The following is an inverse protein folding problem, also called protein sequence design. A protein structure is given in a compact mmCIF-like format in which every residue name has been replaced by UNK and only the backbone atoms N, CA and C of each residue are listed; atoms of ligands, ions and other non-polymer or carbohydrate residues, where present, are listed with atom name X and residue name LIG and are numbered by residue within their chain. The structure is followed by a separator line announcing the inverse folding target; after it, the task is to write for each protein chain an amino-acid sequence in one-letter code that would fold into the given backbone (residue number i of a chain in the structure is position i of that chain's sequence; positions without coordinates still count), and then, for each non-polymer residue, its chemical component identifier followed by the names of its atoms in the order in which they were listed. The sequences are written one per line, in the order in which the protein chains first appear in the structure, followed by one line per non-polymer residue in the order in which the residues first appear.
data_IF_012206157943
#
_entry.id   IF_012206157943
#
_cell.length_a   1.000
_cell.length_b   1.000
_cell.length_c   1.000
_cell.angle_alpha   90.00
_cell.angle_beta   90.00
_cell.angle_gamma   90.00
#
_symmetry.space_group_name_H-M   'P 1'
#
loop_
_entity.id
_entity.type
_entity.pdbx_description
1 polymer ?
#
# COMPACT_ATOMS: atom_id res chain seq x y z
N UNK A 1 -10.33 -21.56 59.88
CA UNK A 1 -11.88 -21.94 60.66
C UNK A 1 -12.75 -21.14 59.62
N UNK A 2 -13.11 -21.53 58.75
CA UNK A 2 -14.64 -22.09 59.04
C UNK A 2 -15.39 -20.62 58.30
N UNK A 3 -15.96 -20.83 56.75
CA UNK A 3 -17.67 -21.53 56.83
C UNK A 3 -18.35 -20.03 57.01
N UNK A 4 -19.76 -19.79 56.09
CA UNK A 4 -20.58 -20.46 55.49
C UNK A 4 -20.97 -19.69 54.85
N UNK A 5 -21.62 -19.29 53.44
CA UNK A 5 -22.81 -19.82 52.57
C UNK A 5 -24.10 -19.09 52.74
N UNK A 6 -24.99 -18.81 51.44
CA UNK A 6 -25.81 -19.48 50.83
C UNK A 6 -27.15 -18.69 50.87
N UNK A 7 -27.24 -18.22 49.62
CA UNK A 7 -28.79 -18.93 48.96
C UNK A 7 -30.09 -17.85 49.21
N UNK A 8 -30.73 -17.21 48.30
CA UNK A 8 -31.96 -17.92 47.56
C UNK A 8 -32.95 -16.96 46.74
N UNK A 9 -32.82 -17.05 45.87
CA UNK A 9 -33.42 -17.84 44.83
C UNK A 9 -35.54 -17.51 44.86
N UNK A 10 -35.75 -17.08 43.73
CA UNK A 10 -37.33 -17.68 43.30
C UNK A 10 -37.23 -16.79 41.87
N UNK A 11 -37.33 -17.42 40.71
CA UNK A 11 -38.19 -18.54 40.17
C UNK A 11 -39.20 -18.47 40.38
N UNK A 12 -39.85 -17.86 38.66
CA UNK A 12 -40.84 -18.80 37.67
C UNK A 12 -41.58 -18.25 36.35
N UNK A 13 -40.79 -18.44 35.17
CA UNK A 13 -41.32 -19.76 34.16
C UNK A 13 -42.45 -19.12 33.34
N UNK A 14 -42.23 -19.71 31.95
CA UNK A 14 -43.78 -19.83 31.18
C UNK A 14 -42.37 -19.77 29.92
N UNK A 15 -41.74 -20.45 29.13
CA UNK A 15 -43.06 -22.15 28.37
C UNK A 15 -43.38 -21.39 27.33
N UNK A 16 -43.39 -22.17 25.68
CA UNK A 16 -43.10 -22.97 25.16
C UNK A 16 -42.90 -22.93 23.57
N UNK A 17 -42.14 -23.80 22.86
CA UNK A 17 -42.79 -24.32 21.20
C UNK A 17 -41.83 -23.67 20.45
N UNK A 18 -40.91 -24.54 19.58
CA UNK A 18 -41.09 -25.67 19.46
C UNK A 18 -40.97 -26.41 18.31
N UNK A 19 -39.84 -26.24 17.44
CA UNK A 19 -39.23 -27.40 16.44
C UNK A 19 -39.43 -26.87 14.95
N UNK A 20 -38.68 -26.48 14.31
CA UNK A 20 -38.19 -27.41 12.55
C UNK A 20 -39.00 -27.38 11.63
N UNK A 21 -39.17 -27.22 10.59
CA UNK A 21 -38.74 -28.08 9.14
C UNK A 21 -37.90 -27.31 7.91
N UNK A 22 -37.19 -27.71 7.22
CA UNK A 22 -36.68 -27.30 6.10
C UNK A 22 -37.29 -27.57 5.34
N UNK A 23 -37.50 -26.98 4.33
CA UNK A 23 -37.56 -27.89 2.50
C UNK A 23 -37.14 -26.49 1.62
N UNK A 24 -36.00 -27.13 0.63
CA UNK A 24 -35.76 -26.33 -0.98
C UNK A 24 -37.12 -26.98 -1.91
N UNK A 25 -37.31 -26.77 -2.97
CA UNK A 25 -37.27 -27.08 -4.03
C UNK A 25 -38.37 -26.27 -4.91
N UNK A 26 -37.96 -25.60 -6.15
CA UNK A 26 -38.66 -24.83 -7.19
C UNK A 26 -38.02 -25.52 -8.51
N UNK A 27 -38.77 -26.75 -8.87
CA UNK A 27 -39.84 -26.70 -9.61
C UNK A 27 -39.69 -26.05 -10.75
N UNK A 28 -38.82 -27.52 -11.92
CA UNK A 28 -38.60 -27.58 -13.22
C UNK A 28 -39.97 -28.27 -13.64
N UNK A 29 -40.61 -27.50 -14.75
CA UNK A 29 -41.94 -28.04 -15.33
C UNK A 29 -42.13 -27.32 -16.85
N UNK A 30 -41.69 -27.47 -17.44
CA UNK A 30 -42.18 -28.70 -19.10
C UNK A 30 -43.83 -27.59 -19.99
N UNK A 31 -44.12 -27.74 -20.21
CA UNK A 31 -44.81 -27.98 -21.53
C UNK A 31 -44.20 -27.35 -22.96
N UNK A 32 -44.35 -28.06 -24.13
CA UNK A 32 -44.71 -29.30 -24.63
C UNK A 32 -44.63 -28.91 -26.23
N UNK A 33 -44.50 -30.51 -26.98
CA UNK A 33 -43.87 -30.39 -28.37
C UNK A 33 -44.84 -30.00 -29.18
N UNK A 34 -44.45 -29.72 -30.49
CA UNK A 34 -45.25 -29.39 -31.52
C UNK A 34 -44.26 -29.82 -32.70
N UNK A 35 -44.36 -30.40 -33.58
CA UNK A 35 -44.00 -31.48 -34.74
C UNK A 35 -44.31 -30.49 -36.16
N UNK A 36 -43.95 -30.70 -36.67
CA UNK A 36 -44.41 -30.39 -38.06
C UNK A 36 -43.07 -29.69 -39.56
N UNK A 37 -42.71 -30.18 -39.93
CA UNK A 37 -42.28 -30.41 -41.71
C UNK A 37 -42.05 -29.21 -42.59
N UNK A 38 -41.05 -28.66 -43.09
CA UNK A 38 -41.21 -28.20 -44.10
C UNK A 38 -39.26 -27.76 -44.69
N UNK A 39 -38.61 -28.03 -45.45
CA UNK A 39 -37.82 -27.17 -46.16
C UNK A 39 -38.18 -25.94 -47.07
N UNK A 40 -37.31 -24.88 -46.66
CA UNK A 40 -37.54 -24.00 -47.86
C UNK A 40 -36.07 -23.03 -47.64
N UNK A 41 -35.02 -22.95 -48.53
CA UNK A 41 -33.98 -22.10 -48.45
C UNK A 41 -34.04 -20.70 -48.47
N UNK A 42 -33.70 -20.17 -47.63
CA UNK A 42 -32.67 -18.69 -48.34
C UNK A 42 -31.39 -18.28 -47.71
N UNK A 43 -30.51 -17.68 -47.88
CA UNK A 43 -29.05 -17.24 -47.19
C UNK A 43 -29.63 -16.21 -46.63
N UNK A 44 -28.64 -15.81 -45.27
CA UNK A 44 -28.17 -14.54 -44.98
C UNK A 44 -27.35 -14.71 -43.87
N UNK A 45 -25.87 -14.50 -44.65
CA UNK A 45 -24.86 -14.73 -43.26
C UNK A 45 -25.70 -13.33 -42.79
N UNK A 46 -25.25 -13.42 -41.62
CA UNK A 46 -25.18 -12.29 -40.59
C UNK A 46 -24.12 -12.65 -39.58
N UNK A 47 -23.16 -11.78 -39.15
CA UNK A 47 -21.74 -11.68 -37.99
C UNK A 47 -22.35 -12.48 -36.96
N UNK A 48 -21.24 -13.77 -36.40
CA UNK A 48 -21.57 -14.14 -34.77
C UNK A 48 -20.59 -13.17 -34.37
N UNK A 49 -22.15 -12.57 -33.79
CA UNK A 49 -21.52 -11.69 -32.00
C UNK A 49 -20.98 -12.30 -31.25
N UNK A 50 -20.07 -13.08 -31.73
CA UNK A 50 -18.36 -13.69 -30.62
C UNK A 50 -18.43 -12.76 -29.56
N UNK A 51 -18.86 -13.12 -28.37
CA UNK A 51 -18.54 -12.55 -27.01
C UNK A 51 -16.73 -12.41 -26.85
N UNK A 52 -16.72 -11.97 -27.79
CA UNK A 52 -14.64 -10.86 -27.56
C UNK A 52 -14.81 -10.62 -25.80
N UNK A 53 -14.26 -11.61 -25.28
CA UNK A 53 -13.75 -11.26 -23.56
C UNK A 53 -12.86 -9.97 -24.15
N UNK A 54 -12.84 -8.72 -23.67
CA UNK A 54 -12.53 -7.61 -24.15
C UNK A 54 -11.12 -7.75 -23.79
N UNK A 55 -9.97 -8.10 -24.50
CA UNK A 55 -8.46 -8.43 -24.26
C UNK A 55 -8.12 -7.63 -24.09
N UNK A 56 -7.64 -6.84 -23.28
CA UNK A 56 -7.03 -5.30 -23.08
C UNK A 56 -5.68 -5.42 -24.12
N UNK A 57 -6.01 -4.25 -25.00
CA UNK A 57 -5.01 -3.95 -26.28
C UNK A 57 -5.38 -2.47 -26.18
N UNK A 58 -4.29 -1.65 -25.97
CA UNK A 58 -4.21 -0.69 -25.67
C UNK A 58 -4.27 0.19 -24.31
N UNK A 59 -2.98 0.06 -23.69
CA UNK A 59 -2.88 0.72 -22.53
C UNK A 59 -0.80 0.91 -22.69
N UNK A 60 -0.38 1.52 -22.71
CA UNK A 60 0.99 1.92 -22.33
C UNK A 60 1.29 0.55 -21.22
N UNK A 61 2.38 0.04 -21.48
CA UNK A 61 3.35 -1.26 -20.12
C UNK A 61 3.10 -0.84 -18.89
N UNK A 62 1.78 -0.68 -18.24
CA UNK A 62 1.71 -0.12 -16.77
C UNK A 62 0.95 -1.71 -16.99
N UNK A 63 1.67 -2.91 -16.37
CA UNK A 63 1.52 -4.29 -15.93
C UNK A 63 1.24 -4.08 -14.71
N UNK A 64 -0.26 -4.81 -14.52
CA UNK A 64 -1.05 -5.12 -13.15
C UNK A 64 0.13 -4.96 -11.95
N UNK A 65 1.44 -4.94 -12.17
CA UNK A 65 2.28 -4.84 -11.41
C UNK A 65 3.57 -4.03 -11.20
N UNK A 66 3.26 -2.79 -11.94
CA UNK A 66 3.69 -1.47 -12.40
C UNK A 66 4.03 -1.13 -10.60
N UNK A 67 5.14 -0.47 -10.23
CA UNK A 67 5.88 0.56 -9.18
C UNK A 67 5.03 1.61 -9.17
N UNK A 68 4.52 2.12 -8.06
CA UNK A 68 3.24 3.20 -8.00
C UNK A 68 3.92 4.46 -8.64
N UNK A 69 3.32 5.69 -8.50
CA UNK A 69 4.07 6.82 -9.39
C UNK A 69 5.19 7.23 -8.60
N UNK A 70 6.14 7.67 -9.26
CA UNK A 70 7.05 8.82 -8.26
C UNK A 70 6.37 9.70 -7.41
N UNK A 71 7.26 10.19 -6.75
CA UNK A 71 7.04 11.20 -5.36
C UNK A 71 7.46 12.02 -5.82
N UNK A 72 6.35 13.26 -6.22
CA UNK A 72 6.55 14.99 -6.67
C UNK A 72 6.05 15.30 -5.68
N UNK A 73 7.58 16.68 -5.42
CA UNK A 73 7.90 17.45 -4.71
C UNK A 73 6.51 18.49 -4.44
N UNK A 74 5.94 18.60 -2.35
CA UNK A 74 5.49 19.59 -2.22
C UNK A 74 5.49 21.05 -2.16
N UNK A 75 7.49 20.75 -2.12
CA UNK A 75 7.77 22.47 -1.75
C UNK A 75 9.19 21.79 -2.33
N UNK A 76 9.69 23.57 -2.80
CA UNK A 76 10.93 23.57 -2.92
C UNK A 76 12.27 23.43 -2.28
N UNK A 77 13.14 22.88 -2.66
CA UNK A 77 14.29 21.78 -1.85
C UNK A 77 14.69 22.89 -1.13
N UNK A 78 15.62 22.90 0.34
CA UNK A 78 16.60 23.09 1.45
C UNK A 78 17.15 21.93 1.13
N UNK A 79 18.36 22.44 1.70
CA UNK A 79 19.97 21.07 1.89
C UNK A 79 19.16 20.31 2.79
N UNK A 80 19.38 18.93 2.67
CA UNK A 80 18.84 17.49 3.29
C UNK A 80 20.13 17.17 4.17
N UNK A 81 20.06 17.70 5.07
CA UNK A 81 20.94 17.25 6.31
C UNK A 81 19.63 17.54 7.15
N UNK A 82 18.91 16.13 8.24
CA UNK A 82 18.26 16.57 8.94
C UNK A 82 18.59 15.79 10.21
N UNK A 83 18.82 16.83 11.46
CA UNK A 83 19.17 15.89 12.29
C UNK A 83 17.62 16.79 13.66
N UNK A 84 17.84 16.03 14.52
CA UNK A 84 16.50 16.14 15.59
C UNK A 84 16.43 14.56 16.08
N UNK A 85 15.43 14.41 17.26
CA UNK A 85 14.60 13.14 17.67
C UNK A 85 13.32 13.64 17.00
N UNK A 86 12.66 13.95 16.26
CA UNK A 86 11.83 14.21 15.43
C UNK A 86 11.58 13.03 13.90
N UNK A 87 13.17 13.98 13.51
CA UNK A 87 13.17 12.80 12.12
C UNK A 87 13.72 11.84 12.13
N UNK A 88 13.76 11.05 13.81
CA UNK A 88 14.26 9.69 14.00
C UNK A 88 12.72 8.97 14.47
N UNK A 89 12.08 9.68 14.60
CA UNK A 89 10.68 8.86 15.34
C UNK A 89 9.85 8.92 13.94
N UNK A 90 9.83 10.22 13.11
CA UNK A 90 9.21 10.55 12.23
C UNK A 90 9.85 8.89 10.96
N UNK A 91 11.15 9.15 10.90
CA UNK A 91 11.70 7.21 10.33
C UNK A 91 11.51 6.28 10.83
N UNK A 92 11.10 6.02 12.19
CA UNK A 92 10.80 4.62 12.69
C UNK A 92 9.60 4.72 12.43
N UNK A 93 8.68 5.22 12.11
CA UNK A 93 7.20 5.29 12.09
C UNK A 93 7.08 4.63 10.22
N UNK A 94 7.54 5.55 9.83
CA UNK A 94 7.89 5.21 8.18
C UNK A 94 8.30 3.47 8.00
N UNK A 95 9.17 3.14 8.97
CA UNK A 95 9.66 1.80 8.93
C UNK A 95 8.35 0.84 9.66
N UNK A 96 7.47 1.38 10.51
CA UNK A 96 6.64 0.30 10.95
C UNK A 96 5.42 0.57 9.94
N UNK A 97 5.22 1.68 8.84
CA UNK A 97 4.42 1.27 7.83
C UNK A 97 5.09 0.70 6.83
N UNK A 98 6.43 0.45 6.10
CA UNK A 98 6.46 -0.02 5.13
C UNK A 98 7.26 -0.91 5.08
N UNK A 99 8.13 -1.78 6.34
CA UNK A 99 9.05 -2.65 6.05
C UNK A 99 9.32 -3.28 7.34
N UNK A 100 8.42 -3.22 8.37
CA UNK A 100 8.22 -3.43 10.00
C UNK A 100 9.38 -4.94 9.86
N UNK A 101 9.50 -5.75 9.51
CA UNK A 101 9.90 -7.24 9.23
C UNK A 101 11.90 -7.03 8.51
N UNK A 102 12.16 -6.26 7.87
CA UNK A 102 13.46 -6.41 6.70
C UNK A 102 13.89 -5.25 7.01
N UNK A 103 13.23 -4.13 7.66
CA UNK A 103 13.62 -2.63 7.72
C UNK A 103 15.18 -2.07 6.43
N UNK A 104 16.31 -1.72 6.63
CA UNK A 104 16.84 -1.34 5.64
C UNK A 104 17.46 -2.86 4.54
N UNK A 105 16.56 -3.81 4.84
CA UNK A 105 16.97 -4.65 3.79
C UNK A 105 15.47 -5.33 3.19
N UNK A 106 15.07 -4.30 3.16
CA UNK A 106 13.37 -4.99 2.68
C UNK A 106 13.31 -4.92 1.35
N UNK A 107 12.88 -5.83 0.74
CA UNK A 107 12.70 -6.14 -1.03
C UNK A 107 11.16 -6.42 -0.75
N UNK A 108 10.04 -5.39 -1.53
CA UNK A 108 8.99 -5.91 -1.77
C UNK A 108 8.32 -7.09 -2.30
N UNK A 109 7.49 -7.88 -1.50
CA UNK A 109 7.38 -8.99 -1.35
C UNK A 109 6.61 -9.92 -2.63
N UNK A 110 6.40 -8.75 -3.44
CA UNK A 110 5.83 -9.60 -4.81
C UNK A 110 7.09 -9.50 -6.08
N UNK A 111 8.32 -9.24 -5.56
CA UNK A 111 9.28 -8.97 -6.24
C UNK A 111 9.45 -10.48 -6.50
N UNK A 112 9.29 -10.91 -7.80
CA UNK A 112 9.63 -12.78 -7.88
C UNK A 112 11.07 -12.83 -8.23
N UNK A 113 11.99 -12.33 -8.59
CA UNK A 113 13.35 -12.42 -8.90
C UNK A 113 14.06 -11.53 -7.87
N UNK A 114 14.18 -11.79 -6.35
CA UNK A 114 15.08 -11.23 -5.70
C UNK A 114 16.32 -10.85 -5.82
N UNK A 115 17.24 -9.65 -5.06
CA UNK A 115 18.63 -9.27 -5.42
C UNK A 115 19.40 -10.88 -4.69
N UNK A 116 20.61 -10.23 -5.34
CA UNK A 116 21.55 -11.85 -5.00
C UNK A 116 21.64 -11.75 -3.24
N UNK A 117 22.43 -10.15 -3.09
CA UNK A 117 22.68 -9.68 -1.89
C UNK A 117 21.54 -9.38 -0.92
N UNK A 118 21.61 -8.79 0.24
CA UNK A 118 20.59 -8.24 1.24
C UNK A 118 21.33 -6.26 0.64
N UNK A 119 20.02 -5.53 0.76
CA UNK A 119 19.93 -4.29 0.06
C UNK A 119 21.22 -3.94 0.50
N UNK A 120 21.71 -3.18 1.92
CA UNK A 120 22.65 -2.80 2.45
C UNK A 120 23.91 -3.30 2.55
N UNK A 121 24.18 -4.54 1.28
CA UNK A 121 25.26 -5.11 0.95
C UNK A 121 25.30 -4.33 -0.46
N UNK A 122 24.67 -4.18 -0.94
CA UNK A 122 24.43 -3.97 -2.76
C UNK A 122 25.28 -2.29 -2.46
N UNK A 123 26.06 -1.67 -3.82
CA UNK A 123 25.63 -0.73 -4.42
C UNK A 123 24.91 -0.51 -4.90
N UNK A 124 24.95 1.18 -5.15
CA UNK A 124 23.71 1.53 -6.12
C UNK A 124 23.42 1.72 -7.44
N UNK A 125 24.77 0.86 -8.09
CA UNK A 125 24.90 0.58 -9.50
C UNK A 125 24.42 -1.04 -9.50
N UNK A 126 24.67 -2.05 -8.34
CA UNK A 126 24.36 -3.00 -8.17
C UNK A 126 22.29 -3.28 -8.22
N UNK A 127 22.03 -2.55 -7.16
CA UNK A 127 20.55 -2.54 -7.45
C UNK A 127 19.79 -1.62 -8.68
N UNK A 128 20.50 -0.83 -9.31
CA UNK A 128 20.12 -0.45 -10.73
C UNK A 128 19.96 -1.68 -11.82
N UNK A 129 20.88 -2.64 -11.63
CA UNK A 129 21.55 -3.38 -12.45
C UNK A 129 20.51 -4.44 -12.08
N UNK A 130 20.24 -4.88 -10.87
CA UNK A 130 19.03 -5.72 -10.56
C UNK A 130 17.55 -5.54 -10.89
N UNK A 131 17.13 -3.81 -10.78
CA UNK A 131 16.14 -3.42 -11.81
C UNK A 131 16.03 -3.49 -13.02
N UNK A 132 16.73 -3.23 -13.73
CA UNK A 132 17.10 -3.21 -15.28
C UNK A 132 16.61 -4.96 -15.85
N UNK A 133 17.07 -5.55 -14.83
CA UNK A 133 17.61 -7.16 -15.73
C UNK A 133 16.07 -7.23 -15.08
N UNK A 134 15.46 -7.04 -14.18
CA UNK A 134 14.13 -8.21 -13.87
C UNK A 134 12.83 -7.05 -14.20
N UNK A 135 12.52 -6.88 -15.27
CA UNK A 135 11.32 -5.72 -15.37
C UNK A 135 10.00 -6.31 -15.42
N UNK A 136 9.27 -5.37 -15.08
CA UNK A 136 7.58 -5.61 -14.85
C UNK A 136 7.51 -6.54 -13.81
N UNK A 137 7.81 -6.46 -12.66
CA UNK A 137 7.70 -6.80 -11.59
C UNK A 137 8.05 -5.32 -10.37
N UNK A 138 7.78 -5.89 -9.04
CA UNK A 138 7.76 -4.31 -8.57
C UNK A 138 9.17 -4.67 -7.69
N UNK A 139 9.79 -2.97 -7.75
CA UNK A 139 10.96 -2.62 -6.95
C UNK A 139 11.41 -2.29 -5.80
N UNK A 140 9.73 -2.15 -5.20
CA UNK A 140 10.51 -1.21 -4.11
C UNK A 140 11.40 -1.81 -3.35
N UNK A 141 12.58 -0.66 -2.38
CA UNK A 141 13.73 -1.35 -2.06
C UNK A 141 13.59 -0.69 -0.36
N UNK A 142 14.81 -0.83 0.31
CA UNK A 142 14.99 -0.74 1.44
C UNK A 142 13.85 -0.39 2.31
N UNK A 143 14.56 0.04 3.62
CA UNK A 143 13.87 0.35 5.05
C UNK A 143 12.69 1.63 4.49
N UNK A 144 12.58 2.94 3.21
CA UNK A 144 11.50 3.27 3.20
C UNK A 144 11.26 3.06 1.86
N UNK A 145 11.17 1.88 1.29
CA UNK A 145 10.74 1.17 0.14
C UNK A 145 10.80 2.07 -0.86
N UNK A 146 11.43 2.70 -1.35
CA UNK A 146 11.80 3.32 -2.62
C UNK A 146 11.86 2.68 -3.97
N UNK A 147 10.85 3.14 -4.73
CA UNK A 147 10.47 2.88 -6.25
C UNK A 147 11.44 3.33 -6.84
N UNK A 148 12.13 2.70 -8.02
CA UNK A 148 13.18 2.94 -9.29
C UNK A 148 12.44 4.43 -9.67
N UNK A 149 12.21 5.13 -10.66
CA UNK A 149 11.81 6.65 -10.19
C UNK A 149 12.05 7.59 -9.46
N UNK A 150 11.77 6.97 -8.14
CA UNK A 150 12.18 7.89 -7.16
C UNK A 150 13.31 7.73 -6.42
N UNK A 151 14.15 6.70 -6.47
CA UNK A 151 15.36 6.02 -5.73
C UNK A 151 16.69 6.93 -7.03
N UNK A 152 16.20 6.85 -8.26
CA UNK A 152 16.95 7.65 -9.08
C UNK A 152 17.06 8.73 -8.72
N UNK A 153 16.07 9.72 -9.03
CA UNK A 153 15.91 11.35 -8.42
C UNK A 153 16.90 11.66 -7.31
N UNK A 154 16.65 11.10 -6.20
CA UNK A 154 17.07 11.15 -4.64
C UNK A 154 18.38 10.87 -4.90
N UNK A 155 18.81 9.56 -5.77
CA UNK A 155 20.49 9.08 -5.83
C UNK A 155 21.01 10.43 -6.56
N UNK A 156 20.46 10.63 -7.36
CA UNK A 156 20.82 12.13 -8.57
C UNK A 156 21.23 13.27 -7.49
N UNK A 157 19.96 13.80 -7.07
CA UNK A 157 20.16 15.02 -5.76
C UNK A 157 20.98 14.94 -5.06
N UNK A 158 21.46 13.95 -4.23
CA UNK A 158 22.45 14.12 -3.02
C UNK A 158 23.65 13.84 -3.64
N UNK A 159 23.76 13.96 -5.01
CA UNK A 159 25.78 13.44 -5.68
C UNK A 159 26.10 12.10 -5.63
N UNK A 160 24.83 10.84 -5.44
CA UNK A 160 25.71 9.76 -4.56
C UNK A 160 26.06 8.81 -5.85
N UNK A 161 27.73 8.47 -5.74
CA UNK A 161 28.82 7.43 -6.78
C UNK A 161 27.66 6.13 -7.26
N UNK A 162 27.32 5.85 -8.15
CA UNK A 162 27.08 4.34 -8.57
C UNK A 162 27.72 3.77 -7.63
N UNK A 163 29.47 3.39 -7.21
CA UNK A 163 30.18 2.59 -6.19
C UNK A 163 29.43 2.55 -4.55
N UNK A 164 28.86 3.76 -4.05
CA UNK A 164 28.88 3.69 -2.93
C UNK A 164 27.54 2.76 -2.42
N UNK A 165 28.10 2.38 -1.39
CA UNK A 165 26.89 1.54 -0.84
C UNK A 165 25.28 1.75 -0.57
N UNK A 166 24.34 1.32 -0.82
CA UNK A 166 22.91 1.29 -0.32
C UNK A 166 22.91 1.51 1.40
N UNK A 167 23.87 1.35 2.31
CA UNK A 167 23.93 1.21 3.60
C UNK A 167 23.09 1.92 4.75
N UNK A 168 22.64 1.59 5.37
CA UNK A 168 21.62 2.28 6.43
C UNK A 168 21.67 4.03 6.31
N UNK A 169 23.09 4.31 6.30
CA UNK A 169 23.40 6.11 6.44
C UNK A 169 22.52 6.34 4.94
N UNK A 170 23.08 5.59 3.61
CA UNK A 170 22.62 6.22 2.63
C UNK A 170 21.38 6.33 2.29
N UNK A 171 20.42 4.88 2.84
CA UNK A 171 19.02 5.46 2.65
C UNK A 171 18.12 6.40 3.58
N UNK A 172 19.05 6.53 4.77
CA UNK A 172 18.48 7.83 5.80
C UNK A 172 18.92 9.21 5.04
N UNK A 173 19.83 9.11 4.53
CA UNK A 173 20.30 10.05 3.59
C UNK A 173 19.03 10.57 2.68
N UNK A 174 18.44 9.56 1.42
CA UNK A 174 17.87 9.74 0.43
C UNK A 174 16.44 9.86 1.13
N UNK A 175 15.85 9.39 2.17
CA UNK A 175 14.89 9.60 3.16
C UNK A 175 14.59 11.17 3.27
N UNK A 176 15.61 12.03 4.24
CA UNK A 176 16.00 13.09 4.23
C UNK A 176 15.49 13.93 3.04
N UNK A 177 15.76 13.96 1.75
CA UNK A 177 15.38 14.55 0.24
C UNK A 177 14.18 14.24 0.51
N UNK A 178 13.33 13.51 0.97
CA UNK A 178 11.87 12.68 0.95
C UNK A 178 10.91 13.82 2.04
N UNK A 179 11.90 13.86 3.16
CA UNK A 179 11.19 14.87 4.02
C UNK A 179 10.98 15.79 3.95
N UNK A 180 12.26 16.77 3.53
CA UNK A 180 12.15 18.38 3.19
C UNK A 180 11.29 18.37 1.86
N UNK A 181 11.19 16.96 0.89
CA UNK A 181 10.16 17.63 -0.38
C UNK A 181 8.49 17.55 0.53
N UNK A 182 8.47 16.96 1.73
CA UNK A 182 7.18 16.68 2.39
C UNK A 182 6.29 17.98 2.73
N UNK A 183 7.74 18.90 3.27
CA UNK A 183 7.52 20.27 3.83
C UNK A 183 8.01 20.26 5.56
N UNK A 184 8.93 19.19 5.93
CA UNK A 184 9.40 18.54 7.27
C UNK A 184 9.95 20.20 7.72
N UNK A 185 10.74 21.27 7.01
CA UNK A 185 10.98 22.57 7.45
C UNK A 185 10.15 23.65 8.13
N UNK A 186 8.90 23.53 6.86
CA UNK A 186 7.85 24.28 6.90
C UNK A 186 7.20 23.55 8.00
N UNK A 187 6.66 22.49 8.66
CA UNK A 187 6.03 22.04 9.43
C UNK A 187 6.77 22.07 11.00
N UNK A 188 8.10 21.88 10.90
CA UNK A 188 9.01 22.61 12.02
C UNK A 188 8.51 23.89 12.26
N UNK A 189 8.36 24.69 11.72
CA UNK A 189 8.31 26.55 11.87
C UNK A 189 6.60 26.94 12.05
N UNK A 190 5.88 25.87 12.00
CA UNK A 190 4.22 26.01 12.12
C UNK A 190 3.54 26.48 10.83
N UNK A 191 4.37 26.85 9.74
CA UNK A 191 4.04 26.67 8.43
C UNK A 191 3.05 25.81 7.62
N UNK A 192 3.30 24.87 8.21
CA UNK A 192 2.84 23.63 7.46
C UNK A 192 2.05 22.75 8.57
N UNK A 193 0.57 22.85 9.18
CA UNK A 193 -0.45 22.37 9.85
C UNK A 193 0.42 20.74 9.98
N UNK A 194 0.38 19.88 11.29
CA UNK A 194 0.37 18.62 11.10
C UNK A 194 -0.83 17.46 10.05
N UNK A 195 -2.07 18.03 9.84
CA UNK A 195 -2.96 16.84 8.88
C UNK A 195 -2.38 17.61 7.60
N UNK A 196 -1.64 18.19 6.86
CA UNK A 196 -1.01 19.16 5.63
C UNK A 196 0.01 18.15 5.41
N UNK A 197 1.25 17.56 6.58
CA UNK A 197 2.23 17.53 6.46
C UNK A 197 2.01 16.14 6.46
N UNK A 198 1.36 15.47 6.99
CA UNK A 198 0.68 13.86 7.47
C UNK A 198 0.41 13.21 6.09
N UNK A 199 -0.53 14.66 5.13
CA UNK A 199 -1.26 14.16 3.65
C UNK A 199 0.29 14.30 2.52
N UNK A 200 1.01 14.80 2.52
CA UNK A 200 2.22 14.80 2.04
C UNK A 200 2.91 13.57 2.02
N UNK A 201 3.60 13.21 3.51
CA UNK A 201 3.91 11.96 4.01
C UNK A 201 3.55 10.79 3.12
N UNK A 202 1.94 11.14 3.43
CA UNK A 202 1.01 9.72 2.71
C UNK A 202 1.19 9.87 1.14
N UNK A 203 1.50 10.79 0.47
CA UNK A 203 2.19 11.05 -0.53
C UNK A 203 3.27 10.30 -1.28
N UNK A 204 4.43 9.99 -0.05
CA UNK A 204 5.52 9.30 -0.46
C UNK A 204 5.38 8.10 0.24
N UNK A 205 4.85 7.31 0.90
CA UNK A 205 4.82 6.70 1.70
C UNK A 205 3.44 5.82 1.41
N UNK A 206 3.23 4.37 0.91
CA UNK A 206 1.75 4.02 0.48
C UNK A 206 1.35 3.54 2.16
N UNK A 207 1.87 2.85 2.83
CA UNK A 207 1.86 2.15 4.63
C UNK A 207 1.51 3.52 5.13
N UNK A 208 1.44 4.67 5.09
CA UNK A 208 1.01 5.78 5.76
C UNK A 208 -0.50 6.41 5.41
N UNK A 209 -1.18 6.55 6.18
CA UNK A 209 -2.73 6.62 5.85
C UNK A 209 -2.71 8.33 5.42
N UNK A 210 -3.60 8.74 4.82
CA UNK A 210 -4.06 10.18 4.44
C UNK A 210 -5.54 10.15 5.41
N UNK A 211 -5.71 11.84 5.07
CA UNK A 211 -6.84 12.10 6.09
C UNK A 211 -8.09 11.16 6.14
N UNK A 212 -8.29 10.40 5.27
CA UNK A 212 -9.77 9.80 5.17
C UNK A 212 -8.99 8.04 6.00
N UNK A 213 -7.95 8.22 6.02
CA UNK A 213 -7.43 6.60 6.71
C UNK A 213 -7.01 5.74 5.70
N UNK A 214 -7.19 5.79 4.83
CA UNK A 214 -6.65 4.97 3.73
C UNK A 214 -5.50 5.44 3.03
N UNK A 215 -4.56 4.43 2.38
CA UNK A 215 -3.94 4.62 1.67
C UNK A 215 -3.72 5.65 0.65
N UNK A 216 -2.94 6.75 0.55
CA UNK A 216 -3.01 7.56 -0.98
C UNK A 216 -2.90 6.72 -2.37
N UNK A 217 -2.51 5.07 -1.94
CA UNK A 217 -2.15 4.83 -3.73
C UNK A 217 -3.42 3.71 -3.79
N UNK A 218 -4.15 3.56 -2.41
CA UNK A 218 -5.65 2.54 -2.30
C UNK A 218 -6.34 2.51 -3.53
N UNK A 219 -6.02 0.88 -4.06
CA UNK A 219 -6.65 0.77 -5.17
C UNK A 219 -5.26 0.80 -6.65
N UNK A 220 -4.45 0.63 -6.04
CA UNK A 220 -3.03 1.31 -7.26
C UNK A 220 -2.07 -0.65 -6.12
N UNK A 221 -2.27 -1.36 -7.21
CA UNK A 221 -1.17 -2.38 -6.97
C UNK A 221 -1.01 -3.21 -6.03
N UNK A 222 -2.47 -3.13 -5.17
CA UNK A 222 -2.82 -3.61 -3.94
C UNK A 222 -2.12 -2.59 -2.50
N UNK A 223 -2.00 -1.66 -3.05
CA UNK A 223 -1.22 -0.71 -1.87
C UNK A 223 -2.52 -0.40 -0.63
N UNK A 224 -1.94 -0.67 0.71
CA UNK A 224 -2.76 -0.01 1.67
C UNK A 224 -2.12 0.95 3.00
N UNK A 225 -2.71 1.13 3.48
CA UNK A 225 -2.04 1.76 4.74
C UNK A 225 -2.03 0.41 5.69
N UNK A 226 -1.15 -0.14 6.18
CA UNK A 226 0.06 -0.15 7.23
C UNK A 226 -0.31 -0.58 8.55
N UNK A 227 -0.47 1.20 9.10
CA UNK A 227 -0.87 1.65 10.19
C UNK A 227 -2.45 2.48 10.35
N UNK A 228 -2.63 2.78 11.55
CA UNK A 228 -4.07 3.60 11.58
C UNK A 228 -4.11 5.24 11.27
N UNK A 229 -4.82 5.81 11.07
CA UNK A 229 -4.62 7.25 11.37
C UNK A 229 -4.26 7.73 12.43
N UNK A 230 -5.45 6.91 13.35
CA UNK A 230 -4.79 7.11 15.42
C UNK A 230 -3.59 7.12 15.07
N UNK A 231 -2.86 5.94 14.94
CA UNK A 231 -1.58 6.01 15.41
C UNK A 231 -0.39 6.96 14.76
N UNK A 232 -0.61 6.95 13.20
CA UNK A 232 -0.08 8.15 12.72
C UNK A 232 -0.58 9.07 13.71
N UNK A 233 -1.89 9.86 13.69
CA UNK A 233 -1.81 11.45 14.45
C UNK A 233 -1.05 11.21 15.85
N UNK A 234 -1.05 10.29 15.97
CA UNK A 234 -0.80 10.19 17.75
C UNK A 234 0.70 10.18 17.98
N UNK A 235 1.67 9.72 16.84
CA UNK A 235 3.01 9.65 16.89
C UNK A 235 3.19 11.22 16.60
N UNK A 236 2.74 11.97 15.45
CA UNK A 236 2.94 13.03 14.95
C UNK A 236 2.48 14.32 15.96
N UNK A 237 1.72 13.98 16.50
CA UNK A 237 1.22 15.17 17.67
C UNK A 237 2.32 15.12 19.01
N UNK A 238 3.07 14.40 18.98
CA UNK A 238 4.36 14.33 19.89
C UNK A 238 5.45 15.13 19.33
N UNK A 239 5.90 15.25 18.24
CA UNK A 239 6.59 16.09 17.68
C UNK A 239 6.17 17.55 16.92
N UNK A 240 4.81 17.71 16.98
CA UNK A 240 4.60 19.09 16.54
C UNK A 240 4.99 20.07 17.16
N UNK A 241 5.15 21.02 16.82
CA UNK A 241 5.56 22.56 17.43
C UNK A 241 4.80 22.94 17.95
N UNK A 242 5.29 23.09 19.63
CA UNK A 242 4.25 24.22 20.46
C UNK A 242 3.76 25.22 19.61
N UNK A 243 2.34 25.11 19.53
CA UNK A 243 1.70 26.79 19.13
C UNK A 243 1.67 27.22 20.27
N UNK A 244 2.88 28.18 20.55
CA UNK A 244 2.61 29.51 21.66
C UNK A 244 1.46 29.98 21.56
#
# INVERSE_FOLDING_TARGET
MQIVLRNLLFAFTGLLGGMAQAEAVSILGKNVLNAGRGSLFVAARSPQSGQTAALFIDRDHRGMFSDRPAHVPAYASAPAILRGTDVQVIRALIEEAESRRDGYDAVQHGARIKPRKRPTQMTLAEIFAWIKATPGQPHAIGRYQFVPKTLRRVVAKVGAKPTQRFDARMQDKLADVLLVEAGLHRFRAGALGRKGFMNNLAKIWAGLPNSSGKSHYEGYAGNKASITLRRFDAVMARISPDRG
#
